data_IF_841347140587
#
_entry.id   IF_841347140587
#
_cell.length_a   1.000
_cell.length_b   1.000
_cell.length_c   1.000
_cell.angle_alpha   90.00
_cell.angle_beta   90.00
_cell.angle_gamma   90.00
#
_symmetry.space_group_name_H-M   'P 1'
#
loop_
_entity.id
_entity.type
_entity.pdbx_description
1 polymer ?
#
# COMPACT_ATOMS: atom_id res chain seq x y z
N UNK A 1 -6.86 1.54 -12.62
CA UNK A 1 -7.78 2.13 -11.50
C UNK A 1 -6.98 2.98 -10.29
N UNK A 2 -6.66 3.78 -9.98
CA UNK A 2 -5.97 4.69 -9.13
C UNK A 2 -6.86 4.63 -7.24
N UNK A 3 -6.61 4.13 -6.78
CA UNK A 3 -7.48 3.89 -5.43
C UNK A 3 -6.13 4.16 -4.34
N UNK A 4 -6.13 5.44 -3.24
CA UNK A 4 -5.02 6.12 -2.61
C UNK A 4 -6.17 6.83 -1.38
N UNK A 5 -5.58 5.96 -0.15
CA UNK A 5 -5.92 6.95 1.43
C UNK A 5 -4.87 6.83 2.33
N UNK A 6 -4.89 7.56 3.23
CA UNK A 6 -4.30 8.02 4.18
C UNK A 6 -5.01 7.25 5.86
N UNK A 7 -4.27 6.71 6.38
CA UNK A 7 -4.17 6.51 7.23
C UNK A 7 -3.30 6.09 8.53
N UNK A 8 -3.56 7.00 9.89
CA UNK A 8 -2.93 7.27 11.12
C UNK A 8 -2.90 6.50 12.01
N UNK A 9 -1.85 5.80 11.98
CA UNK A 9 -1.36 4.95 13.48
C UNK A 9 -1.48 5.67 14.31
N UNK A 10 -1.66 4.40 15.67
CA UNK A 10 -1.71 5.10 17.08
C UNK A 10 0.00 4.76 17.43
N UNK A 11 0.76 4.81 16.46
CA UNK A 11 2.09 5.18 16.87
C UNK A 11 2.35 6.97 16.52
N UNK A 12 1.27 7.40 15.62
CA UNK A 12 1.50 8.67 15.94
C UNK A 12 2.17 8.92 13.86
N UNK A 13 2.58 8.15 13.56
CA UNK A 13 2.62 7.57 12.32
C UNK A 13 1.78 8.32 11.26
N UNK A 14 1.64 8.57 9.81
CA UNK A 14 0.71 8.83 9.23
C UNK A 14 1.31 7.95 7.73
N UNK A 15 0.50 6.80 7.23
CA UNK A 15 0.73 6.12 5.85
C UNK A 15 -0.12 6.63 5.15
N UNK A 16 0.33 6.81 3.79
CA UNK A 16 -0.64 6.99 2.23
C UNK A 16 -0.50 5.61 2.05
N UNK A 17 -1.24 5.38 1.59
CA UNK A 17 -1.34 3.96 0.88
C UNK A 17 -1.67 3.90 -0.94
N UNK A 18 -1.48 3.12 -1.39
CA UNK A 18 -1.88 3.58 -3.12
C UNK A 18 -1.93 2.13 -3.60
N UNK A 19 -3.41 2.11 -4.74
CA UNK A 19 -3.33 0.92 -5.70
C UNK A 19 -3.06 2.03 -7.20
N UNK A 20 -2.26 1.25 -8.25
CA UNK A 20 -2.31 1.75 -8.94
C UNK A 20 -2.03 0.11 -9.91
N UNK A 21 -2.74 0.50 -11.04
CA UNK A 21 -3.19 -0.94 -12.21
C UNK A 21 -4.65 -1.20 -12.48
N UNK A 22 -4.52 -2.52 -13.04
CA UNK A 22 -6.19 -3.04 -13.29
C UNK A 22 -5.40 -4.30 -13.73
N UNK A 23 -6.49 -5.39 -13.96
CA UNK A 23 -6.67 -6.72 -13.92
C UNK A 23 -5.27 -7.43 -15.57
N UNK A 24 -5.35 -6.36 -16.31
CA UNK A 24 -4.87 -6.86 -17.64
C UNK A 24 -3.47 -6.38 -16.97
N UNK A 25 -2.74 -6.02 -16.62
CA UNK A 25 -1.26 -4.70 -16.32
C UNK A 25 -1.24 -5.34 -15.48
N UNK A 26 -1.66 -6.09 -14.62
CA UNK A 26 -1.32 -6.16 -12.89
C UNK A 26 -1.61 -5.32 -11.71
N UNK A 27 -1.54 -5.62 -10.21
CA UNK A 27 -1.47 -4.37 -9.51
C UNK A 27 -0.14 -3.80 -8.91
N UNK A 28 -0.29 -2.39 -8.82
CA UNK A 28 1.13 -1.95 -7.56
C UNK A 28 0.44 -1.18 -6.61
N UNK A 29 0.81 -1.70 -5.22
CA UNK A 29 0.71 -1.63 -4.28
C UNK A 29 1.78 -0.76 -3.91
N UNK A 30 1.73 0.45 -2.80
CA UNK A 30 2.41 1.24 -2.49
C UNK A 30 1.93 1.89 -0.72
N UNK A 31 3.62 2.29 -0.16
CA UNK A 31 2.73 2.51 1.23
C UNK A 31 3.99 3.91 1.25
N UNK A 32 3.71 5.07 1.30
CA UNK A 32 4.38 7.09 2.42
C UNK A 32 4.11 6.86 3.13
N UNK A 33 4.97 7.20 3.86
CA UNK A 33 5.45 7.19 5.48
C UNK A 33 6.72 7.60 5.40
N UNK A 34 6.74 9.30 6.27
CA UNK A 34 7.99 10.29 6.78
C UNK A 34 8.70 10.41 5.53
N UNK A 35 8.41 10.19 4.43
CA UNK A 35 8.83 10.66 3.26
C UNK A 35 10.09 9.18 2.40
N UNK A 36 9.30 8.42 3.11
CA UNK A 36 9.78 7.09 2.61
C UNK A 36 8.75 6.74 2.00
N UNK A 37 9.01 6.32 0.36
CA UNK A 37 8.01 5.94 -0.44
C UNK A 37 8.48 4.07 -0.43
N UNK A 38 7.56 3.03 -0.32
CA UNK A 38 7.51 1.29 -0.72
C UNK A 38 6.94 1.03 -1.89
N UNK A 39 7.28 0.70 -2.79
CA UNK A 39 6.74 0.08 -3.70
C UNK A 39 6.70 -1.61 -3.72
N UNK A 40 5.43 -2.39 -3.98
CA UNK A 40 5.34 -3.59 -4.19
C UNK A 40 4.79 -4.24 -5.28
N UNK A 41 5.05 -4.72 -6.44
CA UNK A 41 4.59 -4.77 -7.86
C UNK A 41 4.10 -6.51 -7.65
N UNK A 42 2.80 -6.64 -7.87
CA UNK A 42 2.12 -7.36 -7.35
C UNK A 42 2.01 -8.43 -8.70
N UNK A 43 2.42 -9.76 -9.21
CA UNK A 43 1.91 -9.76 -10.54
C UNK A 43 0.32 -10.90 -10.43
N UNK A 44 -0.13 -10.76 -9.91
CA UNK A 44 -1.74 -10.97 -9.20
C UNK A 44 -2.72 -10.36 -9.79
N UNK A 45 -3.53 -11.10 -10.50
CA UNK A 45 -4.50 -10.27 -11.80
C UNK A 45 -6.19 -10.28 -10.55
N UNK A 46 -6.17 -10.46 -9.02
CA UNK A 46 -6.91 -9.90 -7.96
C UNK A 46 -6.37 -8.76 -7.44
N UNK A 47 -7.16 -7.54 -7.68
CA UNK A 47 -7.23 -6.69 -6.45
C UNK A 47 -6.85 -6.94 -5.36
N UNK A 48 -6.10 -6.42 -4.32
CA UNK A 48 -6.08 -6.83 -2.97
C UNK A 48 -7.32 -5.58 -2.66
N UNK A 49 -7.77 -5.56 -1.31
CA UNK A 49 -8.34 -4.64 -0.66
C UNK A 49 -7.47 -3.64 -0.04
N UNK A 50 -8.53 -2.24 0.13
CA UNK A 50 -7.53 -1.79 1.71
C UNK A 50 -6.93 -2.41 2.56
N UNK A 51 -7.65 -3.44 3.19
CA UNK A 51 -7.15 -3.85 4.69
C UNK A 51 -5.86 -4.86 3.82
N UNK A 52 -5.89 -5.66 3.22
CA UNK A 52 -5.05 -6.71 2.20
C UNK A 52 -3.52 -5.76 2.22
N UNK A 53 -3.44 -4.70 1.35
CA UNK A 53 -2.42 -3.65 1.00
C UNK A 53 -2.20 -2.76 2.33
N UNK A 54 -2.94 -2.99 3.61
CA UNK A 54 -2.20 -2.43 4.77
C UNK A 54 -1.60 -3.67 5.35
N UNK A 55 -2.16 -4.64 5.51
CA UNK A 55 -1.28 -6.46 5.75
C UNK A 55 0.18 -6.35 5.26
N UNK A 56 0.22 -6.50 4.06
CA UNK A 56 1.47 -5.98 3.20
C UNK A 56 2.12 -5.60 3.63
N UNK A 57 1.86 -4.31 3.89
CA UNK A 57 3.37 -3.23 4.64
C UNK A 57 3.65 -2.87 5.74
N UNK A 58 2.88 -4.23 6.37
CA UNK A 58 2.34 -3.70 7.58
C UNK A 58 4.00 -3.80 8.65
N UNK A 59 4.44 -4.60 8.25
CA UNK A 59 6.17 -4.47 8.73
C UNK A 59 6.87 -3.73 8.49
N UNK A 60 6.81 -3.02 7.15
CA UNK A 60 7.16 -1.58 6.91
C UNK A 60 6.80 -0.62 7.38
N UNK A 61 5.67 -0.01 7.88
CA UNK A 61 4.99 0.49 8.72
C UNK A 61 5.18 0.30 10.08
N UNK A 62 5.61 -0.90 10.80
CA UNK A 62 6.08 -1.19 12.06
C UNK A 62 7.86 -0.90 11.73
N UNK A 63 8.50 -0.49 11.05
CA UNK A 63 9.56 0.09 10.65
C UNK A 63 10.57 -1.35 11.02
N UNK A 64 10.40 -2.93 10.95
CA UNK A 64 10.91 -3.87 10.59
C UNK A 64 11.70 -4.16 9.32
#
# INVERSE_FOLDING_TARGET
MIDSWTKKFPSGKTVTFKIEGDRKSGFVYSAKMDGRDIREITGFLEELTREGVEVMFANYVAGK
#
